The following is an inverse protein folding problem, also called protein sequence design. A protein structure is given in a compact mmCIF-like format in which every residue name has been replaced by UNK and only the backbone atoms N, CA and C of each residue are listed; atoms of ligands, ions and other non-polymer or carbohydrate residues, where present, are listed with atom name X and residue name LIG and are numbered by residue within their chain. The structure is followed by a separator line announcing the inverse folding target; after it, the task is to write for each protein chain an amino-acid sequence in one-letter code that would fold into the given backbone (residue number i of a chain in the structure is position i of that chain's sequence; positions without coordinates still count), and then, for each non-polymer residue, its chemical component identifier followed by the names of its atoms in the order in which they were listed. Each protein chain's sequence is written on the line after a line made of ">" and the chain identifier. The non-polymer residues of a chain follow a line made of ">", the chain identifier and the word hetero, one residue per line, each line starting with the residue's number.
data_IF_473385283069
#
_entry.id   IF_473385283069
#
_cell.length_a   1.000
_cell.length_b   1.000
_cell.length_c   1.000
_cell.angle_alpha   90.00
_cell.angle_beta   90.00
_cell.angle_gamma   90.00
#
_symmetry.space_group_name_H-M   'P 1'
#
loop_
_entity.id
_entity.type
_entity.pdbx_description
1 polymer ?
#
# COMPACT_ATOMS: atom_id res chain seq x y z
N UNK A 1 -18.23 4.63 -2.68
CA UNK A 1 -17.46 5.15 -3.14
C UNK A 1 -17.87 6.85 -2.93
N UNK A 2 -17.27 7.77 -2.20
CA UNK A 2 -17.54 9.05 -2.01
C UNK A 2 -17.16 9.65 -3.36
N UNK A 3 -17.91 10.67 -3.96
CA UNK A 3 -17.83 11.31 -5.21
C UNK A 3 -16.58 12.44 -5.22
N UNK A 4 -15.92 12.17 -5.88
CA UNK A 4 -14.42 13.38 -5.74
C UNK A 4 -13.43 12.79 -4.98
N UNK A 5 -13.56 11.57 -4.58
CA UNK A 5 -12.70 10.57 -3.45
C UNK A 5 -12.26 9.56 -3.83
N UNK A 6 -10.75 9.31 -4.80
CA UNK A 6 -10.58 8.45 -4.87
C UNK A 6 -9.93 7.55 -4.49
N UNK A 7 -9.97 6.07 -4.35
CA UNK A 7 -9.37 4.86 -3.77
C UNK A 7 -8.21 4.83 -5.07
N UNK A 8 -6.63 4.43 -4.57
CA UNK A 8 -5.89 4.40 -5.41
C UNK A 8 -5.36 2.73 -4.71
N UNK A 9 -5.46 1.74 -5.86
CA UNK A 9 -4.56 0.68 -5.08
C UNK A 9 -3.34 0.23 -6.41
N UNK A 10 -2.56 -0.46 -5.69
CA UNK A 10 -1.34 -0.44 -6.15
C UNK A 10 -1.01 -2.52 -5.56
N UNK A 11 -1.06 -2.85 -7.04
CA UNK A 11 -0.68 -4.34 -6.82
C UNK A 11 1.15 -4.35 -7.50
N UNK A 12 1.33 -5.40 -6.72
CA UNK A 12 2.30 -6.30 -6.80
C UNK A 12 2.36 -7.57 -6.52
N UNK A 13 2.33 -8.08 -7.59
CA UNK A 13 2.08 -9.92 -7.76
C UNK A 13 3.15 -10.34 -7.14
N UNK A 14 2.61 -11.14 -6.62
CA UNK A 14 3.60 -12.48 -5.94
C UNK A 14 4.00 -13.69 -6.82
N UNK A 15 4.93 -14.56 -6.80
CA UNK A 15 5.23 -15.94 -7.94
C UNK A 15 3.80 -17.03 -7.50
N UNK A 16 3.28 -17.00 -6.59
CA UNK A 16 2.10 -17.80 -6.41
C UNK A 16 0.64 -16.85 -6.40
N UNK A 17 -0.36 -16.47 -7.41
CA UNK A 17 -1.01 -15.45 -6.99
C UNK A 17 -2.43 -16.23 -6.56
N UNK A 18 -2.41 -17.22 -6.50
CA UNK A 18 -3.42 -18.18 -6.00
C UNK A 18 -3.46 -18.47 -4.37
N UNK A 19 -2.19 -17.87 -3.45
CA UNK A 19 -2.22 -17.96 -1.95
C UNK A 19 -3.19 -16.22 -1.75
N UNK A 20 -3.74 -16.68 -0.50
CA UNK A 20 -4.03 -15.22 0.04
C UNK A 20 -3.24 -13.75 -0.36
N UNK A 21 -3.55 -12.91 -1.15
CA UNK A 21 -2.93 -11.80 -0.99
C UNK A 21 -3.17 -11.05 0.36
N UNK A 22 -1.91 -9.92 0.64
CA UNK A 22 -1.65 -9.00 1.96
C UNK A 22 -2.11 -7.56 1.36
N UNK A 23 -2.77 -7.04 2.02
CA UNK A 23 -3.04 -5.78 1.64
C UNK A 23 -2.32 -5.00 2.93
N UNK A 24 -1.91 -3.92 2.22
CA UNK A 24 -1.12 -3.05 3.45
C UNK A 24 -2.36 -1.54 2.97
N UNK A 25 -2.95 -1.05 4.06
CA UNK A 25 -3.93 -0.01 4.00
C UNK A 25 -3.15 1.00 4.56
N UNK A 26 -3.39 2.36 3.66
CA UNK A 26 -3.08 3.50 4.43
C UNK A 26 -4.07 4.67 4.22
N UNK A 27 -4.20 5.49 5.27
CA UNK A 27 -5.39 6.88 4.62
C UNK A 27 -4.93 8.04 4.39
N UNK A 28 -5.16 9.19 3.55
CA UNK A 28 -4.48 10.13 3.21
C UNK A 28 -5.25 11.54 3.07
N UNK A 29 -6.64 11.45 4.23
CA UNK A 29 -6.83 12.32 4.75
C UNK A 29 -6.38 13.26 6.32
N UNK A 30 -6.03 14.41 6.09
CA UNK A 30 -5.85 15.14 7.02
C UNK A 30 -6.76 15.41 8.04
N UNK A 31 -6.33 15.16 9.66
CA UNK A 31 -7.44 15.37 10.58
C UNK A 31 -6.99 17.07 11.56
N UNK A 32 -7.39 18.26 11.56
CA UNK A 32 -6.51 18.93 11.83
C UNK A 32 -5.62 18.83 13.26
N UNK A 33 -6.47 17.60 14.38
CA UNK A 33 -6.11 17.59 15.85
C UNK A 33 -4.98 16.34 16.17
N UNK A 34 -4.54 15.78 15.67
CA UNK A 34 -3.72 14.86 15.25
C UNK A 34 -2.46 14.98 14.12
N UNK A 35 -1.29 14.24 15.03
CA UNK A 35 -0.18 14.28 14.51
C UNK A 35 0.03 13.71 13.20
N UNK A 36 0.36 13.86 12.18
CA UNK A 36 -0.16 13.48 10.36
C UNK A 36 0.75 11.73 10.46
N UNK A 37 -0.08 10.67 10.21
CA UNK A 37 0.29 9.28 10.40
C UNK A 37 0.65 9.55 8.72
N UNK A 38 0.69 10.01 7.98
CA UNK A 38 1.06 9.93 6.48
C UNK A 38 2.87 9.37 6.02
N UNK A 39 3.10 9.15 6.93
CA UNK A 39 4.47 8.48 6.84
C UNK A 39 3.90 7.18 6.72
N UNK A 40 3.12 6.16 6.81
CA UNK A 40 2.51 5.04 7.19
C UNK A 40 2.62 4.69 5.56
N UNK A 41 1.85 5.39 5.08
CA UNK A 41 1.65 5.00 3.22
C UNK A 41 3.42 5.52 2.65
N UNK A 42 3.80 6.26 2.74
CA UNK A 42 5.39 6.29 2.11
C UNK A 42 6.42 5.46 2.50
N UNK A 43 6.03 4.89 3.83
CA UNK A 43 7.03 3.53 4.62
C UNK A 43 6.48 2.32 3.42
N UNK A 44 5.55 2.33 3.40
CA UNK A 44 4.90 0.95 2.32
C UNK A 44 5.12 1.17 1.06
N UNK A 45 5.35 2.30 0.48
CA UNK A 45 6.32 2.38 -0.96
C UNK A 45 7.74 2.56 -0.57
N UNK A 46 8.58 2.86 0.15
CA UNK A 46 10.06 2.53 0.57
C UNK A 46 10.06 1.69 0.58
N UNK A 47 9.39 0.30 1.41
CA UNK A 47 9.51 -1.13 1.88
C UNK A 47 9.60 -1.89 0.22
N UNK A 48 8.30 -1.39 -0.11
CA UNK A 48 8.30 -1.85 -1.82
C UNK A 48 9.62 -1.67 -3.40
N UNK A 49 9.99 -0.35 -2.78
CA UNK A 49 11.41 -0.05 -3.22
C UNK A 49 12.53 -0.88 -3.34
N UNK A 50 12.80 -0.52 -2.23
CA UNK A 50 14.22 -1.94 -0.90
C UNK A 50 13.97 -2.68 -1.69
N UNK A 51 12.95 -3.37 -1.40
CA UNK A 51 12.66 -4.78 -1.91
C UNK A 51 12.47 -5.42 -2.89
N UNK A 52 12.15 -4.83 -4.06
CA UNK A 52 12.16 -4.69 -5.35
C UNK A 52 13.88 -4.35 -5.93
N UNK A 53 14.62 -3.68 -5.74
CA UNK A 53 15.53 -3.51 -5.77
C UNK A 53 16.95 -4.11 -5.24
N UNK A 54 16.53 -4.88 -4.03
CA UNK A 54 17.15 -6.08 -3.51
C UNK A 54 16.79 -7.33 -4.09
N UNK A 55 15.59 -7.17 -5.37
CA UNK A 55 15.72 -8.57 -5.38
C UNK A 55 14.97 -9.73 -5.09
N UNK A 56 13.99 -9.09 -4.51
CA UNK A 56 13.32 -9.96 -3.64
C UNK A 56 12.13 -10.45 -4.32
N UNK A 57 12.14 -11.34 -4.16
CA UNK A 57 10.19 -12.13 -4.87
C UNK A 57 9.67 -13.07 -3.46
N UNK A 58 8.15 -12.32 -3.75
CA UNK A 58 7.39 -12.34 -2.70
C UNK A 58 6.47 -13.55 -3.47
N UNK A 59 6.19 -14.44 -2.39
CA UNK A 59 5.52 -15.64 -2.81
C UNK A 59 3.91 -15.15 -3.01
N UNK A 60 3.02 -14.28 -1.65
CA UNK A 60 2.28 -13.98 -2.27
C UNK A 60 2.07 -12.59 -2.79
N UNK A 61 0.71 -12.22 -3.35
CA UNK A 61 0.59 -10.84 -3.82
C UNK A 61 0.62 -9.95 -3.10
N UNK A 62 1.23 -8.72 -3.03
CA UNK A 62 1.14 -7.90 -2.24
C UNK A 62 0.05 -6.36 -2.63
N UNK A 63 -1.34 -6.10 -2.19
CA UNK A 63 -1.84 -4.96 -2.59
C UNK A 63 -2.04 -3.71 -1.71
N UNK A 64 -1.44 -2.42 -1.98
CA UNK A 64 -0.71 -1.15 -1.32
C UNK A 64 -2.28 -0.62 -1.78
N UNK A 65 -3.60 -0.07 -0.52
CA UNK A 65 -4.14 0.90 -1.06
C UNK A 65 -4.24 2.08 -0.28
N UNK A 66 -4.23 2.98 -1.02
CA UNK A 66 -4.51 4.61 -0.35
C UNK A 66 -6.02 5.29 -0.26
N UNK A 67 -6.80 5.25 0.78
CA UNK A 67 -8.00 5.21 1.33
C UNK A 67 -8.02 6.81 1.29
N UNK A 68 -9.13 7.34 0.89
CA UNK A 68 -9.20 8.86 1.03
C UNK A 68 -9.55 9.20 3.00
#
# INVERSE_FOLDING_TARGET
>A
MVPKKPVVVITWQGAQPELPAILLNSHMDVVPVYEDMKGVGMAHLEAVRRLKGAGVRLQRTVHISFVP
#
